data_IF_464851193221
#
_entry.id   IF_464851193221
#
_cell.length_a   1.000
_cell.length_b   1.000
_cell.length_c   1.000
_cell.angle_alpha   90.00
_cell.angle_beta   90.00
_cell.angle_gamma   90.00
#
_symmetry.space_group_name_H-M   'P 1'
#
loop_
_entity.id
_entity.type
_entity.pdbx_description
1 polymer ?
#
# COMPACT_ATOMS: atom_id res chain seq x y z
N UNK A 1 -57.23 -36.36 -34.08
CA UNK A 1 -57.51 -34.85 -33.74
C UNK A 1 -56.57 -34.23 -32.92
N UNK A 2 -55.66 -33.14 -33.12
CA UNK A 2 -55.34 -32.11 -33.04
C UNK A 2 -54.91 -32.11 -31.09
N UNK A 3 -53.79 -31.69 -30.54
CA UNK A 3 -52.73 -30.78 -31.06
C UNK A 3 -51.35 -30.97 -30.25
N UNK A 4 -50.39 -30.76 -30.93
CA UNK A 4 -49.53 -29.60 -30.37
C UNK A 4 -48.98 -28.70 -29.48
N UNK A 5 -47.83 -28.98 -28.42
CA UNK A 5 -47.46 -27.97 -28.21
C UNK A 5 -46.22 -28.44 -27.55
N UNK A 6 -45.07 -28.38 -28.38
CA UNK A 6 -43.54 -28.56 -28.29
C UNK A 6 -43.37 -26.99 -27.29
N UNK A 7 -41.87 -27.36 -26.23
CA UNK A 7 -41.46 -26.16 -25.48
C UNK A 7 -40.14 -27.12 -24.94
N UNK A 8 -39.01 -26.04 -26.03
CA UNK A 8 -37.98 -26.11 -25.56
C UNK A 8 -37.35 -25.90 -24.41
N UNK A 9 -36.35 -26.49 -24.27
CA UNK A 9 -35.28 -26.11 -22.86
C UNK A 9 -34.27 -24.98 -23.47
N UNK A 10 -33.95 -23.93 -23.09
CA UNK A 10 -32.99 -23.37 -23.62
C UNK A 10 -31.68 -23.67 -22.42
N UNK A 11 -30.43 -24.05 -23.43
CA UNK A 11 -29.28 -23.83 -22.98
C UNK A 11 -28.95 -21.89 -22.59
N UNK A 12 -27.30 -21.90 -21.36
CA UNK A 12 -26.51 -20.60 -21.66
C UNK A 12 -27.48 -19.68 -20.30
N UNK A 13 -26.71 -19.46 -19.33
CA UNK A 13 -26.64 -17.77 -19.02
C UNK A 13 -25.00 -17.82 -18.63
N UNK A 14 -23.95 -16.97 -18.87
CA UNK A 14 -22.92 -17.24 -18.34
C UNK A 14 -22.91 -15.90 -17.13
N UNK A 15 -22.40 -16.36 -16.25
CA UNK A 15 -22.56 -15.49 -15.03
C UNK A 15 -21.89 -14.05 -15.35
N UNK A 16 -22.09 -12.72 -15.47
CA UNK A 16 -21.33 -11.25 -15.34
C UNK A 16 -21.19 -11.63 -13.88
N UNK A 17 -19.92 -10.72 -13.73
CA UNK A 17 -19.38 -10.21 -12.90
C UNK A 17 -18.97 -9.08 -13.35
N UNK A 18 -19.59 -7.94 -12.92
CA UNK A 18 -19.14 -6.80 -13.25
C UNK A 18 -19.31 -5.70 -11.40
N UNK A 19 -18.60 -5.23 -10.97
CA UNK A 19 -18.45 -5.13 -9.93
C UNK A 19 -18.14 -3.36 -10.04
N UNK A 20 -18.50 -2.07 -10.33
CA UNK A 20 -18.54 -1.02 -10.34
C UNK A 20 -19.82 -0.70 -10.49
N UNK A 21 -20.10 -0.03 -9.47
CA UNK A 21 -21.03 1.33 -9.77
C UNK A 21 -21.31 1.98 -8.50
N UNK A 22 -20.73 3.90 -8.59
CA UNK A 22 -21.09 4.70 -7.95
C UNK A 22 -20.14 6.09 -8.73
N UNK A 23 -20.56 6.94 -8.98
CA UNK A 23 -21.99 7.94 -9.09
C UNK A 23 -21.60 8.62 -10.34
N UNK A 24 -23.44 9.59 -10.81
CA UNK A 24 -23.33 9.68 -11.98
C UNK A 24 -23.32 11.61 -11.43
N UNK A 25 -23.11 12.25 -12.59
CA UNK A 25 -23.23 13.58 -12.75
C UNK A 25 -24.62 13.88 -13.48
N UNK A 26 -24.96 15.10 -12.92
CA UNK A 26 -26.12 15.50 -13.83
C UNK A 26 -25.59 16.60 -14.73
N UNK A 27 -26.58 16.23 -15.93
CA UNK A 27 -26.31 17.06 -17.11
C UNK A 27 -27.27 18.78 -17.24
N UNK A 28 -26.34 19.36 -17.49
CA UNK A 28 -26.73 20.64 -18.39
C UNK A 28 -27.41 20.75 -19.64
N UNK A 29 -28.51 21.18 -19.92
CA UNK A 29 -29.39 21.41 -21.75
C UNK A 29 -28.53 22.43 -22.18
N UNK A 30 -28.55 22.23 -23.34
CA UNK A 30 -28.62 23.39 -24.84
C UNK A 30 -27.89 24.18 -24.87
N UNK A 31 -27.32 24.08 -26.23
CA UNK A 31 -27.45 24.92 -27.51
C UNK A 31 -26.55 25.31 -28.64
N UNK A 32 -26.25 24.94 -29.57
CA UNK A 32 -25.97 25.38 -30.76
C UNK A 32 -24.32 25.51 -31.16
N UNK A 33 -24.09 24.30 -31.63
CA UNK A 33 -23.47 24.53 -33.14
C UNK A 33 -22.56 25.86 -33.80
N UNK A 34 -21.64 25.54 -34.61
CA UNK A 34 -20.75 26.38 -35.57
C UNK A 34 -19.68 26.73 -35.29
N UNK A 35 -18.58 26.33 -36.02
CA UNK A 35 -18.03 26.38 -37.28
C UNK A 35 -16.68 27.03 -37.37
N UNK A 36 -15.63 26.97 -38.32
CA UNK A 36 -14.45 27.19 -38.23
C UNK A 36 -13.99 28.19 -38.97
N UNK A 37 -13.02 29.01 -38.58
CA UNK A 37 -12.18 29.45 -40.06
C UNK A 37 -11.17 30.82 -39.42
N UNK A 38 -9.83 30.37 -39.64
CA UNK A 38 -9.20 31.91 -39.86
C UNK A 38 -8.93 32.74 -41.11
N UNK A 39 -9.22 33.92 -41.29
CA UNK A 39 -7.09 34.32 -41.06
C UNK A 39 -7.25 35.62 -40.43
N UNK A 40 -5.65 36.15 -40.34
CA UNK A 40 -5.48 37.55 -40.63
C UNK A 40 -5.75 38.04 -42.11
N UNK A 41 -5.01 39.27 -42.66
CA UNK A 41 -4.26 40.37 -42.40
C UNK A 41 -4.83 41.88 -42.51
N UNK A 42 -4.21 42.55 -41.41
CA UNK A 42 -3.24 44.09 -41.78
C UNK A 42 -4.73 45.33 -42.28
N UNK A 43 -3.95 46.23 -42.45
CA UNK A 43 -3.29 47.68 -41.46
C UNK A 43 -4.10 49.15 -41.58
N UNK A 44 -3.53 49.77 -40.79
CA UNK A 44 -3.35 51.35 -41.13
C UNK A 44 -4.32 52.17 -40.52
N UNK A 45 -3.80 53.46 -40.07
CA UNK A 45 -4.29 55.09 -40.07
C UNK A 45 -4.83 55.37 -38.52
N UNK A 46 -4.60 56.72 -38.06
CA UNK A 46 -3.60 57.51 -38.45
C UNK A 46 -4.01 58.72 -37.24
N UNK A 47 -2.96 59.36 -36.74
CA UNK A 47 -3.20 60.69 -36.17
C UNK A 47 -2.18 61.56 -35.96
N UNK A 48 -2.06 62.90 -36.40
CA UNK A 48 -0.94 63.64 -37.12
C UNK A 48 -0.40 64.55 -35.57
N UNK A 49 0.19 65.35 -35.74
CA UNK A 49 0.96 66.77 -35.89
C UNK A 49 1.66 67.38 -34.27
N UNK A 50 3.17 67.42 -34.14
CA UNK A 50 3.74 67.97 -33.65
C UNK A 50 3.67 69.65 -33.22
N UNK A 51 4.41 70.53 -32.52
CA UNK A 51 5.97 70.58 -32.47
C UNK A 51 6.38 70.82 -31.26
N UNK A 52 7.44 70.98 -30.54
CA UNK A 52 8.91 71.89 -31.44
C UNK A 52 9.84 70.65 -31.20
N UNK A 53 11.06 70.81 -31.20
CA UNK A 53 12.43 70.83 -30.80
C UNK A 53 13.52 72.03 -30.54
N UNK A 54 14.68 71.58 -29.98
CA UNK A 54 16.20 70.73 -29.64
C UNK A 54 16.90 70.94 -28.45
N UNK A 55 18.27 70.64 -28.61
CA UNK A 55 19.22 69.58 -29.03
C UNK A 55 20.28 69.11 -28.19
N UNK A 56 20.93 67.85 -28.98
CA UNK A 56 21.51 67.16 -29.19
C UNK A 56 22.74 66.42 -27.42
N UNK A 57 23.02 65.41 -28.44
CA UNK A 57 24.03 64.01 -27.76
C UNK A 57 25.38 64.69 -27.12
N UNK A 58 26.54 63.73 -26.23
CA UNK A 58 26.55 62.67 -26.71
C UNK A 58 26.90 61.30 -26.28
N UNK A 59 27.60 60.58 -27.17
CA UNK A 59 27.90 59.38 -26.74
C UNK A 59 28.78 58.31 -25.90
N UNK A 60 29.14 57.34 -25.77
CA UNK A 60 29.04 56.43 -24.33
C UNK A 60 30.34 56.33 -23.51
N UNK A 61 29.22 55.40 -22.54
CA UNK A 61 30.51 55.09 -21.34
C UNK A 61 30.25 53.55 -21.13
N UNK A 62 31.23 52.71 -20.39
CA UNK A 62 31.31 51.26 -20.30
C UNK A 62 30.50 50.80 -19.09
N UNK A 63 29.96 49.95 -19.48
CA UNK A 63 29.11 49.07 -18.64
C UNK A 63 29.76 48.53 -17.53
N UNK A 64 29.66 49.23 -15.94
CA UNK A 64 30.15 48.63 -14.60
C UNK A 64 29.48 47.46 -14.58
N UNK A 65 30.54 46.14 -14.16
CA UNK A 65 30.03 44.44 -13.41
C UNK A 65 29.43 45.32 -12.00
N UNK A 66 28.37 45.24 -11.31
CA UNK A 66 27.87 44.54 -10.03
C UNK A 66 27.05 43.34 -10.46
N UNK A 67 26.94 42.04 -9.65
CA UNK A 67 27.53 42.02 -8.50
C UNK A 67 27.73 40.35 -7.90
N UNK A 68 28.97 39.99 -7.51
CA UNK A 68 29.46 39.09 -7.01
C UNK A 68 30.27 39.31 -5.86
N UNK A 69 29.61 39.08 -4.44
CA UNK A 69 30.57 39.28 -3.42
C UNK A 69 32.00 38.53 -3.46
N UNK A 70 32.71 39.51 -3.57
CA UNK A 70 34.31 39.07 -3.21
C UNK A 70 35.07 38.20 -2.20
N UNK A 71 35.33 36.64 -2.43
CA UNK A 71 35.64 36.21 -1.23
C UNK A 71 37.23 36.38 -0.71
N UNK A 72 37.36 37.44 -0.82
CA UNK A 72 38.86 37.87 -0.54
C UNK A 72 38.64 38.60 0.77
N UNK A 73 39.39 37.71 1.45
CA UNK A 73 39.38 38.51 3.11
C UNK A 73 40.52 39.19 3.51
N UNK A 74 40.80 39.89 3.22
CA UNK A 74 41.94 41.01 3.92
C UNK A 74 41.74 41.02 5.45
N UNK A 75 42.80 40.97 6.15
CA UNK A 75 42.78 41.81 7.24
C UNK A 75 43.11 43.16 7.60
N UNK A 76 42.29 43.97 8.60
CA UNK A 76 42.20 45.24 8.87
C UNK A 76 43.13 46.44 8.76
N UNK A 77 43.57 46.85 7.86
CA UNK A 77 44.97 48.01 7.83
C UNK A 77 44.74 48.06 9.61
N UNK A 78 45.80 48.71 10.23
CA UNK A 78 46.15 49.05 11.47
C UNK A 78 46.14 50.62 11.20
N UNK A 79 45.09 51.31 10.39
CA UNK A 79 45.18 52.92 10.38
C UNK A 79 43.35 53.16 10.57
N UNK A 80 42.66 52.27 10.80
CA UNK A 80 41.44 51.86 11.24
C UNK A 80 41.42 52.20 12.76
N UNK A 81 42.04 52.41 13.36
CA UNK A 81 41.94 52.76 14.87
C UNK A 81 40.70 53.70 15.19
N UNK A 82 39.02 53.35 15.27
CA UNK A 82 38.02 53.63 16.20
C UNK A 82 38.89 54.52 17.06
N UNK A 83 38.47 55.70 16.96
CA UNK A 83 38.60 56.52 18.63
C UNK A 83 38.19 56.14 19.70
N UNK A 84 39.02 55.51 20.40
CA UNK A 84 38.85 54.65 21.77
C UNK A 84 38.56 55.49 22.64
N UNK A 85 37.23 55.77 23.11
CA UNK A 85 37.08 56.52 24.16
C UNK A 85 38.05 55.38 25.49
N UNK A 86 38.62 56.31 26.00
CA UNK A 86 39.56 55.69 27.42
C UNK A 86 39.25 55.62 28.24
N UNK A 87 37.84 54.54 28.09
CA UNK A 87 37.70 53.92 29.23
C UNK A 87 38.19 52.62 29.40
N UNK A 88 39.18 52.28 30.76
CA UNK A 88 39.28 50.92 30.31
C UNK A 88 38.40 50.27 31.37
N UNK A 89 37.60 49.46 30.05
CA UNK A 89 37.10 48.14 30.74
C UNK A 89 37.63 47.18 31.41
N UNK A 90 37.48 47.13 32.70
CA UNK A 90 37.79 46.21 33.84
C UNK A 90 37.50 45.02 33.21
N UNK A 91 38.76 44.34 33.37
CA UNK A 91 38.57 42.88 32.89
C UNK A 91 37.76 42.14 33.61
N UNK A 92 36.15 41.78 33.24
CA UNK A 92 35.18 41.21 33.77
C UNK A 92 33.96 41.86 33.97
N UNK A 93 33.53 43.35 33.15
CA UNK A 93 32.83 44.20 33.13
C UNK A 93 32.53 43.81 31.63
N UNK A 94 31.13 42.57 31.93
CA UNK A 94 30.07 42.34 30.70
C UNK A 94 29.84 43.52 30.18
N UNK A 95 29.43 43.89 29.05
CA UNK A 95 29.04 45.05 28.23
C UNK A 95 27.72 44.69 28.95
N UNK A 96 26.88 46.35 28.44
CA UNK A 96 25.44 46.33 28.88
C UNK A 96 24.66 45.47 28.01
N UNK A 97 25.27 45.23 26.35
CA UNK A 97 24.40 44.34 25.37
C UNK A 97 24.30 42.95 26.15
N UNK A 98 25.82 42.20 26.47
CA UNK A 98 25.43 41.11 27.27
C UNK A 98 25.31 41.07 28.54
N UNK A 99 24.89 41.76 29.09
CA UNK A 99 23.91 41.45 30.63
C UNK A 99 22.47 41.87 30.01
N UNK A 100 22.22 42.37 29.40
CA UNK A 100 20.80 42.58 28.82
C UNK A 100 20.65 40.91 28.17
N UNK A 101 21.43 40.68 27.15
CA UNK A 101 20.84 38.86 26.78
C UNK A 101 21.26 38.20 27.72
N UNK A 102 21.70 37.90 28.81
CA UNK A 102 21.90 37.32 29.77
C UNK A 102 20.58 37.40 30.91
N UNK A 103 20.04 38.42 31.08
CA UNK A 103 19.36 38.88 31.51
C UNK A 103 17.80 37.83 30.63
N UNK A 104 17.87 38.80 29.82
CA UNK A 104 17.07 38.00 29.10
C UNK A 104 17.02 36.69 29.25
N UNK A 105 18.01 35.93 28.78
CA UNK A 105 18.29 34.49 28.97
C UNK A 105 17.83 33.77 29.93
N UNK A 106 17.90 34.47 31.18
CA UNK A 106 17.79 33.96 32.13
C UNK A 106 15.54 34.09 32.59
N UNK A 107 15.41 35.42 31.84
CA UNK A 107 13.99 35.31 31.95
C UNK A 107 13.32 34.49 31.19
N UNK A 108 14.04 33.99 29.66
CA UNK A 108 13.52 33.14 28.95
C UNK A 108 13.38 31.82 29.31
N UNK A 109 14.66 31.59 30.06
CA UNK A 109 14.66 30.03 30.91
C UNK A 109 13.56 30.16 31.59
N UNK A 110 13.34 30.95 32.58
CA UNK A 110 12.20 31.07 33.76
C UNK A 110 10.75 30.95 32.84
N UNK A 111 10.69 31.83 32.02
CA UNK A 111 9.00 31.55 31.73
C UNK A 111 8.94 29.91 30.88
N UNK A 112 10.19 29.54 30.46
CA UNK A 112 10.22 28.27 29.77
C UNK A 112 9.61 27.21 30.48
N UNK A 113 10.64 27.26 31.92
CA UNK A 113 10.39 26.17 33.20
C UNK A 113 8.48 26.78 33.63
N UNK A 114 8.51 28.17 33.97
CA UNK A 114 7.09 27.41 34.39
C UNK A 114 5.66 27.40 33.40
N UNK A 115 6.24 27.50 32.60
CA UNK A 115 5.48 27.26 30.71
C UNK A 115 5.83 25.14 31.04
N UNK A 116 6.75 24.65 31.12
CA UNK A 116 6.88 23.44 31.68
C UNK A 116 6.21 22.60 32.45
N UNK A 117 6.39 23.45 33.67
CA UNK A 117 5.53 23.32 35.14
C UNK A 117 4.19 23.31 34.40
N UNK A 118 3.11 24.12 34.27
CA UNK A 118 2.09 24.68 33.86
C UNK A 118 1.57 23.35 33.11
N UNK A 119 2.41 23.01 31.88
CA UNK A 119 1.94 22.04 31.03
C UNK A 119 1.75 20.79 32.24
N UNK A 120 3.29 20.20 32.34
CA UNK A 120 2.80 18.85 33.36
C UNK A 120 1.70 18.84 34.48
N UNK A 121 1.29 20.14 34.75
CA UNK A 121 0.14 20.60 35.79
C UNK A 121 -1.49 19.78 34.67
N UNK A 122 -1.37 20.31 34.03
CA UNK A 122 -2.39 20.07 32.69
C UNK A 122 -2.30 18.86 32.28
N UNK A 123 -1.31 18.04 31.57
CA UNK A 123 -1.06 16.72 31.41
C UNK A 123 -1.66 16.00 32.68
N UNK A 124 -1.89 16.35 34.17
CA UNK A 124 -2.10 15.70 35.23
C UNK A 124 -3.82 15.97 35.29
N UNK A 125 -4.56 16.31 34.45
CA UNK A 125 -6.11 16.37 34.39
C UNK A 125 -6.75 15.15 34.38
N UNK A 126 -7.88 14.84 34.43
CA UNK A 126 -9.10 13.91 34.43
C UNK A 126 -8.72 13.44 33.16
N UNK A 127 -9.47 12.06 32.78
CA UNK A 127 -9.83 11.90 31.03
C UNK A 127 -10.90 12.27 30.47
N UNK A 128 -10.70 12.46 29.84
CA UNK A 128 -12.60 12.77 28.67
C UNK A 128 -12.85 11.60 28.51
N UNK A 129 -14.12 11.40 28.10
CA UNK A 129 -14.41 10.47 27.64
C UNK A 129 -13.79 10.05 26.29
N UNK A 130 -13.34 10.96 25.50
CA UNK A 130 -13.26 11.21 23.84
C UNK A 130 -12.16 10.66 23.98
N UNK A 131 -10.93 10.75 24.88
CA UNK A 131 -9.62 10.75 25.05
C UNK A 131 -9.51 9.16 25.43
N UNK A 132 -10.39 8.65 26.40
CA UNK A 132 -10.96 7.42 27.02
C UNK A 132 -11.22 6.09 25.60
N UNK A 133 -11.94 6.99 24.65
CA UNK A 133 -12.51 6.27 23.54
C UNK A 133 -11.75 6.04 22.38
N UNK A 134 -10.67 6.73 22.26
CA UNK A 134 -9.61 7.12 21.75
C UNK A 134 -8.59 6.33 22.08
N UNK A 135 -8.42 6.07 23.10
CA UNK A 135 -7.37 4.96 23.34
C UNK A 135 -7.75 3.35 23.68
N UNK A 136 -9.44 3.56 23.40
CA UNK A 136 -9.76 1.65 23.66
C UNK A 136 -9.71 1.50 25.32
N UNK A 137 -9.96 2.38 26.44
CA UNK A 137 -9.23 2.38 27.63
C UNK A 137 -10.90 2.37 28.65
N UNK A 138 -11.27 1.50 29.14
CA UNK A 138 -12.22 1.58 30.14
C UNK A 138 -11.65 2.22 31.78
N UNK A 139 -12.54 3.42 32.25
CA UNK A 139 -12.17 3.86 32.99
C UNK A 139 -11.33 3.32 34.40
N UNK A 140 -11.83 1.70 34.83
CA UNK A 140 -11.28 1.14 35.87
C UNK A 140 -10.28 0.20 35.52
N UNK A 141 -9.17 0.42 34.01
CA UNK A 141 -7.95 0.44 33.42
C UNK A 141 -6.94 1.66 33.53
N UNK A 142 -7.76 2.76 33.06
CA UNK A 142 -6.66 3.89 33.21
C UNK A 142 -6.03 4.34 34.80
N UNK A 143 -4.66 4.84 34.27
CA UNK A 143 -4.10 5.02 35.42
C UNK A 143 -5.01 6.21 36.77
N UNK A 144 -5.55 5.79 37.32
CA UNK A 144 -6.04 7.43 38.27
C UNK A 144 -5.39 8.24 39.59
N UNK A 145 -4.20 8.32 39.28
CA UNK A 145 -3.11 9.05 39.91
C UNK A 145 -2.85 9.86 39.07
N UNK A 146 -2.64 11.43 39.54
CA UNK A 146 -1.99 12.55 38.63
C UNK A 146 -0.96 12.18 37.82
N UNK A 147 0.08 11.64 38.48
CA UNK A 147 1.52 11.02 38.14
C UNK A 147 0.98 10.02 36.97
N UNK A 148 0.34 9.13 37.48
CA UNK A 148 0.43 8.12 35.99
C UNK A 148 -0.57 8.54 34.69
N UNK A 149 -1.46 9.16 35.35
CA UNK A 149 -2.03 10.21 34.08
C UNK A 149 -1.00 11.19 33.16
N UNK A 150 -0.19 12.19 34.00
CA UNK A 150 0.80 12.83 33.10
C UNK A 150 1.99 11.70 32.38
N UNK A 151 2.49 10.58 32.62
CA UNK A 151 3.34 9.53 32.37
C UNK A 151 2.84 9.24 31.29
N UNK A 152 1.50 8.79 31.32
CA UNK A 152 0.81 8.18 30.23
C UNK A 152 0.44 8.95 29.00
N UNK A 153 0.08 10.33 29.14
CA UNK A 153 -0.13 11.41 28.54
C UNK A 153 1.04 11.58 27.52
N UNK A 154 2.15 11.71 28.70
CA UNK A 154 3.78 11.85 27.97
C UNK A 154 4.52 10.44 27.14
N UNK A 155 4.48 9.54 27.49
CA UNK A 155 4.48 8.40 26.71
C UNK A 155 3.77 8.21 25.47
N UNK A 156 2.42 8.52 25.33
CA UNK A 156 1.87 8.74 24.17
C UNK A 156 2.19 9.54 23.34
N UNK A 157 2.87 10.47 23.60
CA UNK A 157 3.64 11.82 22.84
C UNK A 157 4.96 11.26 22.08
N UNK A 158 5.30 9.91 22.14
CA UNK A 158 6.79 9.46 21.81
C UNK A 158 5.82 8.37 21.48
N UNK A 159 4.62 7.33 20.87
CA UNK A 159 4.00 6.58 20.81
C UNK A 159 3.42 6.39 19.39
N UNK A 160 3.84 8.07 18.53
CA UNK A 160 3.20 8.18 17.79
C UNK A 160 4.80 7.39 16.51
N UNK A 161 6.07 7.39 17.62
CA UNK A 161 6.94 6.81 16.62
C UNK A 161 7.09 5.07 16.86
N UNK A 162 6.41 4.77 17.83
CA UNK A 162 6.15 3.17 18.19
C UNK A 162 5.00 2.16 17.98
N UNK A 163 3.71 3.39 16.97
CA UNK A 163 2.35 2.35 16.71
C UNK A 163 2.49 2.63 15.31
N UNK A 164 1.73 1.67 14.74
CA UNK A 164 1.47 2.18 13.19
C UNK A 164 0.75 3.48 12.45
N UNK A 165 1.08 3.70 11.62
CA UNK A 165 0.49 4.99 11.23
C UNK A 165 -1.37 5.36 11.32
N UNK A 166 -1.75 3.76 11.45
CA UNK A 166 -3.16 3.53 11.66
C UNK A 166 -3.76 2.72 12.57
N UNK A 167 -5.22 3.01 13.14
CA UNK A 167 -4.90 1.72 14.29
C UNK A 167 -5.71 0.40 13.55
N UNK A 168 -5.91 0.32 12.63
CA UNK A 168 -6.62 -0.72 11.41
C UNK A 168 -5.56 -0.58 10.31
N UNK A 169 -4.50 -1.97 10.32
CA UNK A 169 -4.32 -1.46 8.42
C UNK A 169 -5.08 -1.62 7.49
N UNK A 170 -5.67 -2.75 7.89
CA UNK A 170 -6.46 -3.14 6.63
C UNK A 170 -8.06 -2.66 6.64
N UNK A 171 -8.84 -2.52 5.11
CA UNK A 171 -10.48 -2.32 5.44
C UNK A 171 -10.84 -3.51 6.29
N UNK A 172 -12.09 -3.27 6.70
CA UNK A 172 -13.21 -4.39 6.72
C UNK A 172 -12.48 -5.29 5.41
N UNK A 173 -13.09 -6.49 5.83
CA UNK A 173 -13.74 -7.47 4.76
C UNK A 173 -14.54 -7.86 3.91
N UNK A 174 -14.39 -7.83 2.74
CA UNK A 174 -15.26 -7.99 1.63
C UNK A 174 -16.67 -8.86 1.88
N UNK A 175 -17.65 -8.36 1.88
CA UNK A 175 -19.54 -9.14 2.01
C UNK A 175 -19.28 -10.33 1.11
N UNK A 176 -20.02 -11.63 1.97
CA UNK A 176 -19.74 -12.68 1.05
C UNK A 176 -20.75 -12.30 0.04
N UNK A 177 -20.05 -13.22 -1.46
CA UNK A 177 -19.48 -14.33 -1.32
C UNK A 177 -18.30 -14.27 -1.36
N UNK A 178 -17.62 -12.69 -2.07
CA UNK A 178 -16.22 -12.29 -2.73
C UNK A 178 -15.59 -12.89 -1.38
N UNK A 179 -15.90 -12.88 -0.42
CA UNK A 179 -14.73 -12.66 0.89
C UNK A 179 -13.98 -14.39 0.74
N UNK A 180 -12.60 -14.13 1.03
CA UNK A 180 -11.92 -15.13 1.02
C UNK A 180 -11.50 -15.81 2.45
N UNK A 181 -11.80 -17.01 2.53
CA UNK A 181 -12.05 -17.59 3.76
C UNK A 181 -10.60 -17.23 4.97
N UNK A 182 -9.31 -17.11 4.00
CA UNK A 182 -8.14 -17.15 5.00
C UNK A 182 -7.30 -15.72 4.57
N UNK A 183 -6.04 -15.27 5.58
CA UNK A 183 -5.32 -14.42 4.88
C UNK A 183 -4.58 -14.53 5.07
N UNK A 184 -3.26 -14.42 4.08
CA UNK A 184 -2.20 -14.89 3.75
C UNK A 184 -1.08 -13.69 3.64
N UNK A 185 -0.02 -13.49 4.59
CA UNK A 185 0.71 -12.24 4.69
C UNK A 185 1.92 -12.97 4.08
N UNK A 186 2.50 -12.00 3.42
CA UNK A 186 3.88 -12.49 2.66
C UNK A 186 4.67 -11.06 2.68
N UNK A 187 5.88 -11.63 2.91
CA UNK A 187 7.16 -10.79 3.21
C UNK A 187 7.96 -10.94 1.80
N UNK A 188 8.03 -9.75 1.08
CA UNK A 188 9.21 -9.32 0.31
C UNK A 188 10.53 -9.74 0.49
N UNK A 189 11.29 -9.45 1.15
CA UNK A 189 12.55 -9.37 0.95
C UNK A 189 13.22 -10.85 1.28
N UNK A 190 14.02 -11.57 0.56
CA UNK A 190 14.78 -12.70 0.56
C UNK A 190 13.45 -13.52 0.63
N UNK A 191 12.56 -13.61 0.26
CA UNK A 191 11.44 -14.46 0.18
C UNK A 191 10.60 -14.40 -1.34
N UNK A 192 10.13 -13.42 -1.96
CA UNK A 192 10.10 -13.13 -3.45
C UNK A 192 10.91 -12.77 -4.02
N UNK A 193 11.91 -12.21 -3.55
CA UNK A 193 12.89 -11.15 -4.47
C UNK A 193 13.90 -11.01 -3.69
N UNK A 194 15.11 -10.70 -4.16
CA UNK A 194 16.19 -11.31 -3.60
C UNK A 194 16.81 -9.98 -4.11
N UNK A 195 16.84 -8.61 -3.45
CA UNK A 195 18.07 -7.61 -3.96
C UNK A 195 19.37 -7.50 -3.86
N UNK A 196 20.51 -7.34 -4.74
CA UNK A 196 22.00 -6.95 -4.76
C UNK A 196 22.39 -5.88 -5.44
N UNK A 197 23.49 -5.23 -4.15
CA UNK A 197 23.70 -3.98 -4.74
C UNK A 197 25.06 -4.18 -4.89
N UNK A 198 25.20 -3.47 -6.60
CA UNK A 198 26.56 -3.72 -6.94
C UNK A 198 26.99 -2.34 -7.47
N UNK A 199 28.50 -2.37 -7.31
CA UNK A 199 29.39 -0.71 -8.19
C UNK A 199 28.84 -0.24 -9.65
N UNK A 200 29.14 -1.47 -10.13
CA UNK A 200 28.87 -0.93 -11.87
C UNK A 200 27.64 -1.04 -12.17
N UNK A 201 26.48 -1.57 -11.59
CA UNK A 201 25.01 -1.83 -12.13
C UNK A 201 23.47 -1.17 -10.96
N UNK A 202 24.45 -0.53 -9.62
CA UNK A 202 23.58 -0.08 -8.67
C UNK A 202 22.79 -1.23 -7.86
N UNK A 203 21.50 -0.98 -7.72
CA UNK A 203 20.57 -2.07 -7.13
C UNK A 203 20.48 -2.66 -8.56
N UNK A 204 20.20 -4.14 -8.22
CA UNK A 204 19.39 -4.73 -9.13
C UNK A 204 18.75 -6.47 -8.26
N UNK A 205 17.80 -6.35 -8.29
CA UNK A 205 16.60 -7.50 -7.90
C UNK A 205 16.30 -8.93 -8.62
N UNK A 206 16.20 -9.43 -8.20
CA UNK A 206 16.24 -11.16 -8.79
C UNK A 206 14.62 -11.26 -8.04
N UNK A 207 13.94 -12.45 -9.24
CA UNK A 207 12.72 -12.60 -8.62
C UNK A 207 12.94 -14.60 -8.66
N UNK A 208 12.27 -14.60 -7.21
CA UNK A 208 12.32 -16.32 -7.36
C UNK A 208 11.98 -17.14 -7.89
N UNK A 209 12.50 -18.61 -8.51
CA UNK A 209 11.45 -19.00 -9.40
C UNK A 209 10.14 -19.19 -8.78
N UNK A 210 8.97 -19.67 -9.71
CA UNK A 210 8.01 -19.87 -9.40
C UNK A 210 6.98 -18.93 -8.51
N UNK A 211 7.15 -17.79 -8.18
CA UNK A 211 6.96 -16.19 -7.42
C UNK A 211 5.36 -16.12 -8.16
N UNK A 212 5.70 -16.18 -9.68
CA UNK A 212 4.64 -15.34 -10.42
C UNK A 212 3.26 -16.45 -10.35
N UNK A 213 3.99 -17.95 -10.47
CA UNK A 213 2.83 -19.03 -10.09
C UNK A 213 2.47 -19.23 -8.62
N UNK A 214 3.20 -19.00 -8.10
CA UNK A 214 2.51 -19.20 -6.44
C UNK A 214 1.96 -17.93 -6.58
N UNK A 215 1.79 -16.67 -6.56
CA UNK A 215 0.97 -15.54 -5.93
C UNK A 215 -0.47 -15.82 -7.13
N UNK A 216 -0.09 -16.17 -8.45
CA UNK A 216 -1.51 -16.59 -9.18
C UNK A 216 -2.21 -17.90 -8.60
N UNK A 217 -1.54 -18.66 -8.15
CA UNK A 217 -2.14 -19.79 -8.15
C UNK A 217 -2.78 -20.10 -6.19
N UNK A 218 -2.40 -19.27 -5.49
CA UNK A 218 -2.42 -19.04 -4.04
C UNK A 218 -3.55 -18.01 -3.71
N UNK A 219 -4.05 -16.65 -4.69
CA UNK A 219 -5.06 -15.85 -4.51
C UNK A 219 -6.08 -16.37 -5.06
N UNK A 220 -6.34 -17.89 -5.57
CA UNK A 220 -7.63 -18.45 -5.77
C UNK A 220 -8.48 -18.69 -4.12
N UNK A 221 -7.17 -18.84 -3.19
CA UNK A 221 -7.90 -19.78 -1.58
C UNK A 221 -7.40 -18.47 -0.43
N UNK A 222 -6.76 -17.48 -0.62
CA UNK A 222 -6.58 -16.84 0.21
C UNK A 222 -6.32 -15.19 -0.42
N UNK A 223 -6.82 -14.64 0.52
CA UNK A 223 -6.64 -12.92 0.68
C UNK A 223 -4.94 -12.91 0.62
N UNK A 224 -4.60 -12.15 -0.18
CA UNK A 224 -2.98 -12.29 -0.29
C UNK A 224 -2.60 -10.78 0.22
N UNK A 225 -1.94 -10.68 1.24
CA UNK A 225 -1.50 -9.25 1.76
C UNK A 225 0.18 -9.25 1.81
N UNK A 226 0.56 -8.29 1.09
CA UNK A 226 1.97 -8.20 1.03
C UNK A 226 2.36 -7.63 2.30
N UNK A 227 3.01 -7.87 2.82
CA UNK A 227 3.46 -7.34 4.26
C UNK A 227 5.12 -7.10 4.32
N UNK A 228 5.56 -6.25 4.12
CA UNK A 228 7.23 -6.33 3.81
C UNK A 228 7.51 -4.87 5.01
N UNK A 229 8.73 -5.64 5.34
CA UNK A 229 9.69 -3.85 6.43
C UNK A 229 10.45 -3.66 5.27
N UNK A 230 10.08 -3.52 3.96
CA UNK A 230 10.83 -2.10 3.04
C UNK A 230 9.82 -0.95 3.23
N UNK A 231 10.26 0.61 3.25
CA UNK A 231 9.59 1.48 2.20
C UNK A 231 9.24 1.53 1.95
N UNK A 232 7.37 2.29 1.24
CA UNK A 232 6.84 2.38 0.13
C UNK A 232 7.44 2.45 -1.54
N UNK A 233 8.53 3.32 -1.78
CA UNK A 233 9.29 4.44 -2.55
C UNK A 233 10.23 2.95 -2.62
N UNK A 234 10.63 1.74 -2.06
CA UNK A 234 11.62 0.65 -2.66
C UNK A 234 10.74 -0.40 -2.97
N UNK A 235 9.74 -0.44 -2.61
CA UNK A 235 8.84 -2.29 -3.04
C UNK A 235 7.63 -1.71 -3.34
N UNK A 236 6.98 -0.45 -3.42
CA UNK A 236 5.95 -0.72 -4.89
C UNK A 236 6.00 -0.80 -6.11
N UNK A 237 7.30 -0.49 -6.59
CA UNK A 237 7.52 -0.53 -8.06
C UNK A 237 7.96 -1.92 -8.25
N UNK A 238 8.13 -2.92 -6.89
CA UNK A 238 8.73 -4.09 -7.32
C UNK A 238 7.85 -5.21 -7.51
N UNK A 239 6.64 -4.60 -6.15
CA UNK A 239 4.88 -5.06 -6.31
C UNK A 239 4.38 -5.01 -7.79
N UNK A 240 4.51 -3.85 -8.28
CA UNK A 240 3.89 -3.58 -9.57
C UNK A 240 4.39 -4.14 -10.76
N UNK A 241 5.61 -4.94 -10.28
CA UNK A 241 6.67 -5.37 -11.74
C UNK A 241 5.59 -6.76 -11.08
N UNK A 242 5.37 -7.31 -10.27
CA UNK A 242 5.03 -9.01 -9.86
C UNK A 242 3.72 -9.21 -10.17
N UNK A 243 2.60 -8.09 -9.49
CA UNK A 243 0.98 -8.24 -10.29
C UNK A 243 0.87 -6.92 -10.71
N UNK A 244 0.93 -6.60 -12.18
CA UNK A 244 0.99 -5.56 -12.97
C UNK A 244 -0.94 -5.20 -13.33
N UNK A 245 -1.63 -6.12 -13.01
CA UNK A 245 -2.81 -5.94 -13.28
C UNK A 245 -3.87 -5.75 -11.93
N UNK A 246 -3.26 -6.02 -10.86
CA UNK A 246 -3.44 -6.01 -9.30
C UNK A 246 -4.36 -7.17 -9.10
N UNK A 247 -4.19 -8.36 -9.52
CA UNK A 247 -5.54 -9.10 -9.75
C UNK A 247 -4.67 -10.43 -8.49
N UNK A 248 -3.79 -10.10 -7.93
CA UNK A 248 -3.02 -11.36 -7.28
C UNK A 248 -3.04 -10.95 -5.21
N UNK A 249 -2.73 -9.74 -5.60
CA UNK A 249 -2.30 -8.97 -4.35
C UNK A 249 -3.60 -7.96 -3.92
N UNK A 250 -4.17 -8.13 -2.61
CA UNK A 250 -5.57 -7.84 -2.10
C UNK A 250 -4.96 -6.77 -1.49
N UNK A 251 -4.13 -6.49 -0.55
CA UNK A 251 -3.80 -5.44 0.27
C UNK A 251 -2.02 -5.34 0.09
N UNK A 252 -1.23 -4.17 0.50
CA UNK A 252 -0.43 -3.83 0.64
C UNK A 252 -0.04 -2.88 1.71
N UNK A 253 1.43 -3.50 2.91
CA UNK A 253 1.99 -3.09 3.90
C UNK A 253 3.39 -2.89 3.29
N UNK A 254 3.80 -1.89 3.70
CA UNK A 254 5.20 -1.63 3.78
C UNK A 254 5.95 -1.32 5.19
N UNK A 255 6.90 -0.48 5.38
CA UNK A 255 7.56 -0.26 6.65
C UNK A 255 6.78 0.61 7.73
N UNK A 256 6.42 1.51 6.62
CA UNK A 256 5.30 2.32 7.78
C UNK A 256 4.58 1.85 8.30
N UNK A 257 3.82 0.58 7.89
CA UNK A 257 2.55 -0.35 9.14
C UNK A 257 3.39 -1.33 9.73
N UNK A 258 4.54 -1.19 10.13
CA UNK A 258 5.31 -1.99 11.49
C UNK A 258 5.54 -0.82 12.72
N UNK A 259 5.77 -1.63 13.53
CA UNK A 259 5.97 -0.92 15.01
C UNK A 259 7.64 -1.13 14.87
N UNK A 260 7.97 -0.13 15.60
CA UNK A 260 9.81 -0.61 16.56
C UNK A 260 9.42 -0.97 18.20
N UNK A 261 10.01 -2.63 18.21
CA UNK A 261 9.71 -2.73 19.77
C UNK A 261 11.43 -3.35 19.91
N UNK A 262 11.50 -2.65 21.12
CA UNK A 262 13.22 -2.47 21.60
C UNK A 262 14.13 -2.67 20.55
N UNK A 263 14.11 -1.57 19.68
CA UNK A 263 14.76 -1.50 18.41
C UNK A 263 15.02 -2.30 17.39
N UNK A 264 13.68 -3.48 17.39
CA UNK A 264 13.61 -4.40 16.16
C UNK A 264 12.65 -4.02 15.99
N UNK A 265 12.19 -3.97 14.30
CA UNK A 265 11.39 -3.93 13.53
C UNK A 265 10.38 -5.14 13.75
N UNK A 266 8.52 -5.34 14.13
CA UNK A 266 8.28 -5.80 14.46
C UNK A 266 6.47 -5.98 13.14
N UNK A 267 5.95 -6.47 12.82
CA UNK A 267 4.58 -6.65 11.91
C UNK A 267 3.60 -7.28 12.97
N UNK A 268 3.29 -5.85 13.44
CA UNK A 268 2.20 -6.37 14.65
C UNK A 268 0.71 -7.22 14.30
N UNK A 269 0.41 -8.18 14.28
CA UNK A 269 -1.29 -9.10 13.09
C UNK A 269 -2.31 -8.18 14.32
N UNK A 270 -2.13 -7.39 15.25
CA UNK A 270 -3.30 -7.17 15.96
C UNK A 270 -4.03 -5.85 15.43
N UNK A 271 -3.14 -4.92 14.36
CA UNK A 271 -3.96 -3.90 13.96
C UNK A 271 -3.80 -4.43 12.19
N UNK A 272 -3.76 -5.90 12.01
CA UNK A 272 -4.80 -6.20 10.90
C UNK A 272 -5.98 -6.30 10.44
N UNK A 273 -6.87 -5.98 11.43
CA UNK A 273 -8.37 -5.96 10.90
C UNK A 273 -8.89 -7.13 10.61
N UNK A 274 -8.19 -8.72 11.34
CA UNK A 274 -8.76 -10.15 11.29
C UNK A 274 -8.40 -10.65 11.88
N UNK A 275 -9.48 -11.56 11.72
CA UNK A 275 -9.12 -12.97 12.54
C UNK A 275 -7.87 -13.43 12.59
N UNK A 276 -6.92 -13.61 13.70
CA UNK A 276 -5.89 -14.20 14.01
C UNK A 276 -6.34 -15.87 14.17
N UNK A 277 -6.92 -16.46 13.72
CA UNK A 277 -7.14 -17.99 13.64
C UNK A 277 -6.99 -18.30 12.33
N UNK A 278 -7.51 -17.30 11.22
CA UNK A 278 -7.34 -17.35 9.89
C UNK A 278 -6.51 -16.58 9.24
N UNK A 279 -5.75 -16.05 9.82
CA UNK A 279 -4.16 -15.43 9.74
C UNK A 279 -3.00 -16.46 9.43
N UNK A 280 -2.24 -16.31 8.55
CA UNK A 280 -0.77 -17.58 8.57
C UNK A 280 -0.04 -16.17 7.72
N UNK A 281 1.33 -16.04 8.55
CA UNK A 281 2.35 -15.05 7.93
C UNK A 281 3.54 -15.70 7.24
N UNK A 282 4.13 -15.55 5.97
CA UNK A 282 5.44 -16.23 5.55
C UNK A 282 5.98 -15.42 5.13
N UNK A 283 7.24 -15.13 6.46
CA UNK A 283 8.23 -14.32 6.51
C UNK A 283 9.73 -15.30 6.81
N UNK A 284 10.68 -14.32 6.12
CA UNK A 284 11.68 -14.81 6.73
C UNK A 284 13.11 -14.57 7.94
N UNK A 285 12.28 -13.49 8.40
CA UNK A 285 12.79 -13.16 9.88
C UNK A 285 11.87 -13.82 10.98
N UNK A 286 12.42 -14.23 12.02
CA UNK A 286 11.46 -14.58 12.93
C UNK A 286 11.11 -13.60 13.83
N UNK A 287 12.30 -12.43 13.89
CA UNK A 287 12.00 -10.76 14.70
C UNK A 287 10.74 -10.19 13.86
N UNK A 288 10.69 -10.74 12.81
CA UNK A 288 9.19 -9.61 12.23
C UNK A 288 7.96 -9.68 12.70
N UNK A 289 7.78 -11.28 13.43
CA UNK A 289 6.68 -11.87 13.57
C UNK A 289 6.82 -12.21 15.55
N UNK A 290 7.85 -11.46 15.97
CA UNK A 290 7.97 -11.99 17.39
C UNK A 290 6.71 -11.97 18.09
N UNK A 291 5.40 -10.66 17.78
CA UNK A 291 4.44 -10.92 18.32
C UNK A 291 3.55 -11.56 18.35
N UNK A 292 3.16 -12.69 17.18
CA UNK A 292 2.29 -13.37 17.00
C UNK A 292 3.27 -14.94 16.49
N UNK A 293 4.48 -15.31 16.82
CA UNK A 293 4.84 -16.52 16.33
C UNK A 293 4.09 -17.74 15.95
N UNK A 294 3.31 -17.70 16.28
CA UNK A 294 2.16 -19.14 16.09
C UNK A 294 1.51 -18.74 15.16
N UNK A 295 1.34 -18.01 14.17
CA UNK A 295 0.77 -17.64 12.89
C UNK A 295 2.08 -17.11 12.14
N UNK A 296 3.11 -17.66 12.35
CA UNK A 296 4.21 -17.51 11.24
C UNK A 296 4.83 -18.52 10.76
N UNK A 297 4.92 -18.54 9.34
CA UNK A 297 6.15 -19.61 8.97
C UNK A 297 7.04 -19.35 8.57
N UNK A 298 8.18 -19.57 9.28
CA UNK A 298 9.52 -18.80 8.81
C UNK A 298 10.18 -19.69 7.61
N UNK A 299 10.46 -19.15 6.84
CA UNK A 299 10.97 -19.88 5.59
C UNK A 299 12.54 -19.05 5.52
N UNK A 300 13.45 -20.30 4.91
CA UNK A 300 14.82 -19.56 5.04
C UNK A 300 15.16 -19.04 3.81
N UNK A 301 16.05 -17.77 4.05
CA UNK A 301 15.98 -16.49 3.19
C UNK A 301 16.90 -17.24 1.72
N UNK A 302 15.84 -16.74 0.56
CA UNK A 302 16.75 -17.17 -0.70
C UNK A 302 17.44 -16.04 -0.98
N UNK A 303 18.71 -16.79 -1.56
CA UNK A 303 20.07 -16.30 -1.74
C UNK A 303 20.40 -16.06 -3.09
N UNK A 304 19.06 -15.94 -4.08
CA UNK A 304 19.39 -16.00 -5.95
C UNK A 304 19.38 -17.08 -6.18
N UNK A 305 19.52 -18.14 -6.01
CA UNK A 305 19.72 -20.00 -5.87
C UNK A 305 18.39 -20.58 -7.48
N UNK A 306 18.91 -20.23 -8.89
CA UNK A 306 17.70 -20.29 -9.75
C UNK A 306 17.28 -21.76 -9.78
N UNK A 307 17.47 -22.99 -9.10
CA UNK A 307 17.04 -24.15 -8.71
C UNK A 307 16.45 -24.00 -7.55
N UNK A 308 15.93 -22.74 -6.93
CA UNK A 308 15.40 -23.26 -5.56
C UNK A 308 13.46 -23.33 -5.72
N UNK A 309 13.46 -24.30 -5.43
CA UNK A 309 11.97 -24.84 -5.43
C UNK A 309 10.89 -24.30 -4.04
N UNK A 310 11.71 -23.98 -3.14
CA UNK A 310 11.42 -23.67 -1.79
C UNK A 310 9.65 -22.77 -1.60
N UNK A 311 9.81 -22.43 -2.65
CA UNK A 311 8.51 -21.27 -2.85
C UNK A 311 7.36 -22.28 -3.34
N UNK A 312 7.74 -23.11 -4.12
CA UNK A 312 6.62 -24.01 -4.84
C UNK A 312 6.28 -25.12 -4.28
N UNK A 313 7.17 -25.38 -3.46
CA UNK A 313 6.79 -26.38 -2.52
C UNK A 313 6.46 -26.01 -1.30
N UNK A 314 6.01 -24.70 -0.56
CA UNK A 314 5.18 -24.74 0.20
C UNK A 314 3.61 -24.85 -0.13
N UNK A 315 3.34 -24.59 -1.79
CA UNK A 315 2.01 -24.60 -2.32
C UNK A 315 1.04 -25.72 -1.67
N UNK A 316 1.26 -26.91 -1.65
CA UNK A 316 0.57 -28.05 -1.39
C UNK A 316 0.01 -27.88 0.36
N UNK A 317 1.19 -27.41 0.88
CA UNK A 317 0.89 -27.45 2.24
C UNK A 317 -0.52 -26.18 2.41
N UNK A 318 -0.10 -25.23 2.17
CA UNK A 318 -1.24 -23.88 2.24
C UNK A 318 -2.66 -23.84 0.93
N UNK A 319 -2.35 -24.78 0.26
CA UNK A 319 -3.60 -25.37 -0.47
C UNK A 319 -4.36 -26.32 0.78
N UNK A 320 -3.80 -27.23 1.43
CA UNK A 320 -4.58 -28.07 2.01
C UNK A 320 -5.47 -27.46 2.98
N UNK A 321 -4.83 -26.26 3.71
CA UNK A 321 -5.72 -25.68 5.04
C UNK A 321 -6.58 -24.85 4.13
N UNK A 322 -6.48 -24.46 3.35
CA UNK A 322 -7.80 -23.68 2.67
C UNK A 322 -8.85 -24.96 2.31
N UNK A 323 -8.56 -25.77 1.81
CA UNK A 323 -9.54 -26.57 1.25
C UNK A 323 -10.20 -27.27 2.11
N UNK A 324 -9.48 -27.81 3.55
CA UNK A 324 -9.83 -28.77 4.65
C UNK A 324 -10.58 -27.65 5.45
N UNK A 325 -10.40 -26.40 5.33
CA UNK A 325 -10.75 -25.76 5.97
C UNK A 325 -11.01 -25.37 7.73
N UNK A 326 -9.95 -25.59 8.06
CA UNK A 326 -9.88 -25.93 10.06
C UNK A 326 -10.17 -24.18 10.66
N UNK A 327 -10.95 -24.58 11.85
CA UNK A 327 -11.20 -23.39 12.46
C UNK A 327 -10.56 -22.38 13.03
N UNK A 328 -8.80 -23.22 13.53
CA UNK A 328 -7.82 -22.63 13.66
C UNK A 328 -6.89 -22.82 12.92
N UNK A 329 -5.75 -21.91 12.63
CA UNK A 329 -4.52 -22.61 11.52
C UNK A 329 -3.35 -22.80 12.53
N UNK A 330 -3.06 -21.67 13.93
CA UNK A 330 -2.19 -21.90 14.49
C UNK A 330 -1.76 -23.37 15.43
N UNK A 331 -2.54 -24.09 15.75
CA UNK A 331 -2.26 -25.60 15.97
C UNK A 331 -1.99 -26.62 14.85
N UNK A 332 -2.16 -26.31 13.73
CA UNK A 332 -1.49 -27.08 12.37
C UNK A 332 -0.30 -26.21 12.14
N UNK A 333 -0.20 -25.27 12.07
CA UNK A 333 1.15 -24.26 11.67
C UNK A 333 2.51 -24.93 13.55
N UNK A 334 2.02 -24.59 14.25
CA UNK A 334 2.30 -25.35 15.63
C UNK A 334 3.07 -27.17 15.09
N UNK A 335 2.43 -27.40 14.78
CA UNK A 335 2.57 -29.01 14.32
C UNK A 335 3.76 -29.36 13.60
N UNK A 336 4.09 -28.33 12.68
CA UNK A 336 5.24 -28.27 11.65
C UNK A 336 6.52 -27.07 11.97
N UNK A 337 6.46 -27.03 13.50
CA UNK A 337 7.39 -26.08 13.64
C UNK A 337 8.70 -26.67 14.17
N UNK A 338 9.76 -25.59 13.75
CA UNK A 338 11.36 -26.40 13.75
C UNK A 338 10.94 -27.54 12.36
N UNK A 339 10.48 -28.13 11.80
CA UNK A 339 10.66 -29.22 10.45
C UNK A 339 10.59 -28.44 9.50
N UNK A 340 10.97 -29.25 7.77
CA UNK A 340 10.98 -29.06 6.69
C UNK A 340 9.16 -28.83 6.34
N UNK A 341 8.55 -28.13 6.33
CA UNK A 341 6.97 -28.08 6.33
C UNK A 341 7.14 -29.01 4.46
N UNK A 342 7.45 -28.62 3.98
CA UNK A 342 7.04 -29.04 2.34
C UNK A 342 7.19 -31.14 2.51
N UNK A 343 8.12 -31.12 3.02
CA UNK A 343 8.91 -32.72 2.75
C UNK A 343 7.70 -33.27 3.90
N UNK A 344 7.67 -33.28 5.49
CA UNK A 344 6.99 -33.07 6.62
C UNK A 344 5.72 -33.67 5.60
N UNK A 345 4.71 -32.63 5.00
CA UNK A 345 3.66 -32.31 4.65
C UNK A 345 3.49 -33.23 3.41
N UNK A 346 4.45 -33.57 2.28
CA UNK A 346 4.67 -34.41 1.37
C UNK A 346 4.72 -35.98 1.35
N UNK A 347 5.21 -36.36 3.14
CA UNK A 347 4.90 -37.82 3.29
C UNK A 347 3.87 -38.02 4.23
N UNK A 348 3.15 -36.73 4.98
CA UNK A 348 1.66 -37.35 5.41
C UNK A 348 0.52 -37.59 4.25
N UNK A 349 0.82 -36.74 3.08
CA UNK A 349 -0.40 -36.33 1.87
C UNK A 349 -0.03 -37.42 1.19
N UNK A 350 1.11 -38.06 0.98
CA UNK A 350 1.67 -40.18 0.73
C UNK A 350 0.96 -41.31 1.44
N UNK A 351 1.38 -40.70 2.97
CA UNK A 351 0.69 -41.71 3.71
C UNK A 351 -0.98 -41.81 3.28
N UNK A 352 -1.63 -39.97 3.89
CA UNK A 352 -3.04 -40.37 3.28
C UNK A 352 -3.63 -40.86 1.74
N UNK A 353 -2.85 -40.82 1.07
CA UNK A 353 -3.20 -41.03 -0.54
C UNK A 353 -3.48 -42.85 0.00
N UNK A 354 -1.93 -43.42 0.01
CA UNK A 354 -1.83 -44.75 0.43
C UNK A 354 -2.79 -45.32 1.35
N UNK A 355 -3.95 -45.20 2.25
CA UNK A 355 -4.65 -45.00 3.25
C UNK A 355 -5.61 -45.48 2.00
N UNK A 356 -5.81 -44.28 1.38
CA UNK A 356 -7.38 -44.28 0.28
C UNK A 356 -7.61 -45.14 -0.30
N UNK A 357 -6.14 -45.51 -0.67
CA UNK A 357 -5.84 -46.54 -1.77
C UNK A 357 -6.23 -48.05 -1.44
N UNK A 358 -5.94 -48.14 -0.35
CA UNK A 358 -6.52 -49.30 0.50
C UNK A 358 -7.65 -49.76 0.77
N UNK A 359 -8.21 -48.48 1.42
CA UNK A 359 -9.59 -48.73 1.46
C UNK A 359 -10.49 -48.96 0.38
N UNK A 360 -10.01 -48.02 -0.22
CA UNK A 360 -10.54 -48.62 -1.74
C UNK A 360 -10.27 -49.85 -2.59
N UNK A 361 -9.29 -50.65 -2.07
CA UNK A 361 -8.83 -51.96 -2.87
C UNK A 361 -9.84 -53.18 -1.97
N UNK A 362 -9.99 -52.42 -0.57
CA UNK A 362 -10.86 -53.49 1.13
C UNK A 362 -12.32 -53.54 0.36
N UNK A 363 -12.63 -52.37 0.03
CA UNK A 363 -13.93 -52.19 -0.34
C UNK A 363 -14.39 -53.14 -1.81
N UNK A 364 -13.59 -52.89 -2.75
CA UNK A 364 -13.56 -53.87 -3.81
C UNK A 364 -13.37 -55.26 -3.51
N UNK A 365 -12.60 -55.52 -2.52
CA UNK A 365 -12.66 -57.02 -2.11
C UNK A 365 -13.79 -57.12 -1.55
N UNK A 366 -14.48 -56.52 -1.07
CA UNK A 366 -15.92 -57.17 -0.29
C UNK A 366 -16.99 -57.25 -1.29
N UNK A 367 -17.07 -57.99 -2.16
CA UNK A 367 -17.94 -58.49 -3.20
C UNK A 367 -19.21 -59.40 -1.64
N UNK A 368 -20.00 -58.74 -1.45
CA UNK A 368 -21.10 -60.21 -0.94
C UNK A 368 -21.27 -60.99 -1.80
N UNK A 369 -21.06 -61.33 -2.44
CA UNK A 369 -21.70 -62.78 -3.30
C UNK A 369 -21.22 -64.28 -3.02
N UNK A 370 -21.51 -64.96 -2.16
CA UNK A 370 -21.67 -66.32 -1.33
C UNK A 370 -22.86 -66.68 -1.53
N UNK A 371 -24.16 -66.12 -1.30
CA UNK A 371 -25.34 -66.71 -1.82
C UNK A 371 -26.28 -66.66 -3.02
N UNK A 372 -25.76 -65.60 -3.74
CA UNK A 372 -26.74 -65.98 -5.53
C UNK A 372 -26.26 -66.70 -6.27
N UNK A 373 -25.10 -67.24 -5.92
CA UNK A 373 -24.77 -68.38 -6.91
C UNK A 373 -24.88 -69.65 -6.18
N UNK A 374 -25.91 -70.29 -5.22
CA UNK A 374 -26.50 -71.26 -4.75
C UNK A 374 -27.84 -71.42 -5.48
N UNK A 375 -28.74 -70.49 -6.55
CA UNK A 375 -29.94 -70.28 -6.84
C UNK A 375 -30.02 -70.20 -8.45
N UNK A 376 -29.16 -70.70 -9.17
CA UNK A 376 -28.84 -70.84 -10.09
C UNK A 376 -29.46 -70.14 -11.68
N UNK A 377 -29.74 -68.98 -11.64
CA UNK A 377 -29.97 -67.84 -12.41
C UNK A 377 -29.67 -67.24 -13.25
N UNK A 378 -28.41 -67.80 -14.43
CA UNK A 378 -27.86 -67.00 -15.16
C UNK A 378 -28.49 -65.92 -16.22
N UNK A 379 -28.77 -64.72 -16.31
CA UNK A 379 -29.18 -64.12 -16.71
C UNK A 379 -28.17 -63.01 -17.64
N UNK A 380 -26.90 -63.21 -18.37
CA UNK A 380 -26.01 -62.52 -19.31
C UNK A 380 -26.71 -61.53 -20.10
N UNK A 381 -26.44 -60.82 -21.02
CA UNK A 381 -25.79 -60.20 -21.12
C UNK A 381 -25.76 -58.22 -21.42
N UNK A 382 -25.31 -57.47 -21.01
CA UNK A 382 -24.73 -56.54 -21.70
C UNK A 382 -23.69 -55.53 -20.78
N UNK A 383 -22.49 -54.86 -21.47
CA UNK A 383 -22.04 -53.68 -20.87
C UNK A 383 -20.82 -53.85 -20.39
N UNK A 384 -19.73 -53.96 -21.53
CA UNK A 384 -18.12 -53.07 -21.87
C UNK A 384 -17.25 -53.64 -20.53
N UNK A 385 -16.41 -54.47 -20.83
CA UNK A 385 -15.34 -54.34 -20.15
C UNK A 385 -14.33 -53.10 -20.50
N UNK A 386 -14.80 -52.41 -19.66
CA UNK A 386 -13.64 -51.08 -19.47
C UNK A 386 -13.03 -51.76 -18.41
N UNK A 387 -11.61 -52.20 -18.69
CA UNK A 387 -10.39 -52.65 -18.17
C UNK A 387 -9.37 -51.44 -17.84
N UNK A 388 -9.97 -50.71 -17.12
CA UNK A 388 -9.11 -49.49 -16.27
C UNK A 388 -9.30 -49.07 -15.19
N UNK A 389 -9.70 -49.78 -14.13
CA UNK A 389 -10.55 -49.10 -12.88
C UNK A 389 -9.75 -47.88 -12.33
N UNK A 390 -9.22 -47.46 -12.87
CA UNK A 390 -8.65 -45.86 -11.88
C UNK A 390 -9.15 -45.97 -11.00
N UNK A 391 -7.95 -45.58 -10.05
CA UNK A 391 -8.39 -45.42 -8.12
C UNK A 391 -8.99 -43.76 -8.85
N UNK A 392 -10.26 -44.13 -7.85
CA UNK A 392 -10.81 -42.21 -7.83
C UNK A 392 -9.97 -41.74 -6.96
N UNK A 393 -9.70 -40.50 -7.54
CA UNK A 393 -8.72 -39.27 -7.08
C UNK A 393 -9.32 -38.82 -5.44
N UNK A 394 -8.24 -38.81 -4.31
CA UNK A 394 -8.62 -37.50 -3.10
C UNK A 394 -9.59 -36.69 -3.09
N UNK A 395 -10.05 -36.35 -1.59
CA UNK A 395 -10.92 -35.33 -2.13
C UNK A 395 -9.86 -34.19 -2.50
N UNK A 396 -8.43 -33.82 -1.76
CA UNK A 396 -7.67 -33.06 -2.05
C UNK A 396 -7.54 -32.89 -3.74
N UNK A 397 -6.81 -34.09 -4.16
CA UNK A 397 -7.03 -34.55 -5.61
C UNK A 397 -7.88 -33.61 -6.48
N UNK A 398 -9.47 -33.96 -6.41
CA UNK A 398 -10.59 -33.83 -6.63
C UNK A 398 -10.27 -31.86 -7.00
N UNK A 399 -10.23 -31.18 -6.09
CA UNK A 399 -10.51 -30.00 -5.55
C UNK A 399 -8.85 -29.25 -6.17
N UNK A 400 -7.75 -30.15 -6.06
CA UNK A 400 -6.45 -29.66 -6.66
C UNK A 400 -6.48 -29.15 -8.19
N UNK A 401 -7.27 -30.20 -8.75
CA UNK A 401 -7.30 -29.66 -10.37
C UNK A 401 -8.40 -29.15 -10.76
N UNK A 402 -9.37 -29.12 -9.62
CA UNK A 402 -10.34 -27.88 -9.80
C UNK A 402 -10.15 -26.46 -10.44
N UNK A 403 -9.03 -26.26 -9.35
CA UNK A 403 -8.10 -25.13 -8.90
C UNK A 403 -6.95 -25.10 -9.86
N UNK A 404 -6.05 -25.85 -10.29
CA UNK A 404 -5.65 -25.97 -11.82
C UNK A 404 -6.01 -25.99 -13.10
N UNK A 405 -7.10 -25.99 -13.11
CA UNK A 405 -8.47 -25.64 -14.32
C UNK A 405 -8.35 -24.19 -14.07
N UNK A 406 -8.97 -24.10 -13.35
CA UNK A 406 -9.14 -22.19 -13.18
C UNK A 406 -8.35 -21.42 -13.12
N UNK A 407 -6.65 -21.98 -12.67
CA UNK A 407 -5.72 -21.02 -12.99
C UNK A 407 -5.58 -21.04 -14.40
N UNK A 408 -5.55 -22.23 -14.87
CA UNK A 408 -5.04 -22.03 -16.70
C UNK A 408 -6.12 -20.92 -17.28
N UNK A 409 -7.59 -21.15 -17.13
CA UNK A 409 -8.68 -20.57 -17.56
C UNK A 409 -8.48 -18.94 -17.24
N UNK A 410 -7.55 -18.59 -16.07
CA UNK A 410 -7.55 -17.16 -15.98
C UNK A 410 -6.57 -16.84 -16.50
N UNK A 411 -5.11 -17.49 -16.79
CA UNK A 411 -4.22 -17.49 -17.46
C UNK A 411 -4.25 -16.96 -18.87
N UNK A 412 -5.09 -17.87 -19.89
CA UNK A 412 -5.63 -17.65 -20.86
C UNK A 412 -6.13 -16.57 -20.93
N UNK A 413 -7.44 -16.09 -20.25
CA UNK A 413 -8.31 -15.03 -19.91
C UNK A 413 -7.41 -13.54 -19.93
N UNK A 414 -6.37 -13.77 -19.43
CA UNK A 414 -5.36 -12.71 -19.33
C UNK A 414 -4.51 -12.48 -20.83
N UNK A 415 -4.00 -13.66 -20.95
CA UNK A 415 -3.43 -13.68 -22.50
C UNK A 415 -4.44 -13.05 -23.44
N UNK A 416 -5.52 -13.25 -23.62
CA UNK A 416 -6.47 -13.13 -24.48
C UNK A 416 -6.70 -11.60 -24.43
N UNK A 417 -6.71 -10.83 -23.30
CA UNK A 417 -7.52 -9.87 -23.29
C UNK A 417 -6.23 -8.61 -22.56
N UNK A 418 -5.00 -9.11 -23.04
CA UNK A 418 -3.76 -8.08 -22.77
C UNK A 418 -3.46 -6.77 -22.75
N UNK A 419 -3.99 -6.58 -24.50
CA UNK A 419 -4.19 -5.06 -24.78
C UNK A 419 -5.13 -4.43 -23.93
N UNK A 420 -6.16 -4.83 -23.95
CA UNK A 420 -7.27 -4.20 -23.29
C UNK A 420 -6.80 -3.56 -21.45
N UNK A 421 -6.77 -4.81 -21.13
CA UNK A 421 -5.92 -4.72 -19.55
C UNK A 421 -4.53 -3.61 -19.89
N UNK A 422 -4.17 -3.52 -20.74
CA UNK A 422 -2.98 -2.89 -20.93
C UNK A 422 -3.39 -1.06 -21.20
N UNK A 423 -4.39 -1.22 -21.72
CA UNK A 423 -5.17 0.27 -22.48
C UNK A 423 -5.90 0.50 -20.78
N UNK A 424 -6.99 -0.19 -20.21
CA UNK A 424 -7.39 -0.10 -19.01
C UNK A 424 -5.87 0.40 -17.72
N UNK A 425 -5.29 0.05 -17.75
CA UNK A 425 -3.99 0.36 -16.65
C UNK A 425 -3.30 1.58 -17.10
N UNK A 426 -3.62 2.50 -18.77
CA UNK A 426 -2.63 3.21 -18.89
C UNK A 426 -3.69 4.89 -18.89
N UNK A 427 -5.07 4.15 -19.22
CA UNK A 427 -5.85 5.12 -18.75
C UNK A 427 -6.22 5.52 -17.35
N UNK A 428 -6.10 4.37 -16.30
CA UNK A 428 -5.89 4.75 -14.89
C UNK A 428 -4.69 5.33 -14.50
N UNK A 429 -3.49 5.30 -15.34
CA UNK A 429 -2.30 6.06 -14.96
C UNK A 429 -2.36 7.48 -14.80
N UNK A 430 -3.14 7.90 -16.31
CA UNK A 430 -3.27 9.11 -16.69
C UNK A 430 -4.13 10.10 -15.75
N UNK A 431 -5.39 9.32 -15.39
CA UNK A 431 -6.43 9.67 -14.64
C UNK A 431 -5.59 10.16 -12.89
N UNK A 432 -5.45 9.20 -12.74
CA UNK A 432 -4.19 9.59 -11.33
C UNK A 432 -2.83 10.24 -11.57
N UNK A 433 -2.33 10.27 -12.46
CA UNK A 433 -1.34 11.53 -12.79
C UNK A 433 -2.77 13.04 -12.95
N UNK A 434 -3.53 13.00 -13.41
CA UNK A 434 -4.45 14.14 -13.53
C UNK A 434 -5.24 14.57 -12.20
N UNK A 435 -5.49 13.68 -11.43
CA UNK A 435 -5.58 13.85 -10.02
C UNK A 435 -4.86 14.30 -8.85
N UNK A 436 -3.37 13.94 -9.27
CA UNK A 436 -2.23 14.14 -8.43
C UNK A 436 -2.62 16.36 -8.26
N UNK A 437 -2.63 15.98 -7.29
CA UNK A 437 -3.52 17.67 -7.33
C UNK A 437 -2.22 18.62 -7.15
N UNK A 438 -2.46 19.58 -8.30
CA UNK A 438 -1.54 20.85 -8.65
C UNK A 438 -0.81 21.45 -7.71
N UNK A 439 -0.92 21.17 -5.97
CA UNK A 439 0.12 21.50 -4.88
C UNK A 439 1.29 21.48 -5.34
N UNK A 440 2.04 20.16 -5.88
CA UNK A 440 3.00 19.81 -6.01
C UNK A 440 4.33 20.43 -6.96
N UNK A 441 3.54 20.88 -7.81
CA UNK A 441 3.71 21.77 -9.27
C UNK A 441 3.15 23.67 -8.76
N UNK A 442 2.33 23.76 -8.24
CA UNK A 442 2.06 25.26 -7.46
C UNK A 442 2.91 25.71 -6.29
N UNK A 443 3.08 24.32 -5.98
CA UNK A 443 3.95 24.64 -4.20
C UNK A 443 5.30 24.98 -5.18
N UNK A 444 5.97 24.52 -5.83
CA UNK A 444 7.21 24.85 -6.55
C UNK A 444 7.18 26.12 -7.24
N UNK A 445 5.81 26.29 -8.12
CA UNK A 445 5.90 27.59 -8.62
C UNK A 445 5.46 28.68 -7.55
N UNK A 446 5.02 28.68 -6.28
CA UNK A 446 4.95 29.51 -5.43
C UNK A 446 6.55 29.65 -4.14
N UNK A 447 6.98 28.46 -4.54
CA UNK A 447 8.60 28.46 -4.21
C UNK A 447 9.22 29.24 -4.80
N UNK A 448 9.14 29.29 -6.18
CA UNK A 448 9.87 30.45 -7.45
C UNK A 448 9.71 31.59 -7.63
N UNK A 449 8.57 32.03 -7.14
CA UNK A 449 8.23 33.39 -6.98
C UNK A 449 8.10 34.02 -7.92
N UNK A 450 6.79 33.54 -8.94
CA UNK A 450 6.04 34.23 -9.85
C UNK A 450 5.33 35.01 -9.05
N UNK A 451 5.31 36.42 -9.01
CA UNK A 451 4.60 37.12 -9.06
C UNK A 451 3.30 36.91 -9.78
N UNK A 452 1.72 36.69 -9.08
CA UNK A 452 0.30 36.38 -9.70
C UNK A 452 0.36 38.14 -9.99
N UNK A 453 -0.42 38.07 -11.44
CA UNK A 453 -0.98 39.17 -11.97
C UNK A 453 -2.04 38.96 -11.65
N UNK A 454 -2.62 40.09 -10.68
CA UNK A 454 -3.92 40.64 -10.34
C UNK A 454 -4.49 40.73 -11.65
N UNK A 455 -5.65 39.87 -12.04
CA UNK A 455 -6.44 40.36 -12.78
C UNK A 455 -7.44 41.53 -12.63
N UNK A 456 -7.36 42.73 -13.18
CA UNK A 456 -8.42 43.94 -12.79
C UNK A 456 -9.79 43.81 -12.28
N UNK A 457 -10.23 43.28 -10.94
CA UNK A 457 -11.47 43.71 -10.93
C UNK A 457 -12.05 44.72 -10.61
N UNK A 458 -11.72 45.45 -11.72
CA UNK A 458 -12.46 46.95 -11.82
C UNK A 458 -13.58 47.17 -13.46
N UNK A 459 -14.36 46.29 -13.52
CA UNK A 459 -15.73 46.42 -14.28
C UNK A 459 -17.33 45.65 -13.56
N UNK A 460 -17.24 46.35 -12.65
CA UNK A 460 -18.81 46.00 -12.15
C UNK A 460 -19.52 46.90 -10.82
N UNK A 461 -19.21 47.98 -11.04
CA UNK A 461 -19.79 49.72 -10.17
C UNK A 461 -20.20 50.57 -11.30
N UNK A 462 -20.21 50.48 -12.44
CA UNK A 462 -20.24 51.12 -13.54
C UNK A 462 -21.58 51.28 -14.82
N UNK A 463 -22.68 50.62 -13.80
CA UNK A 463 -23.68 50.03 -14.85
C UNK A 463 -25.15 51.00 -14.33
N UNK A 464 -25.63 51.53 -13.55
CA UNK A 464 -26.71 51.41 -12.27
C UNK A 464 -27.01 53.18 -12.24
N UNK A 465 -26.21 53.92 -12.73
CA UNK A 465 -26.58 55.62 -13.03
C UNK A 465 -27.41 56.20 -14.49
N UNK A 466 -27.58 55.34 -15.03
CA UNK A 466 -28.17 56.25 -16.47
C UNK A 466 -29.39 55.50 -17.15
N UNK A 467 -30.41 55.60 -16.25
CA UNK A 467 -31.60 54.95 -17.15
C UNK A 467 -32.72 56.09 -16.65
N UNK A 468 -32.66 57.21 -16.78
CA UNK A 468 -33.76 58.87 -16.26
C UNK A 468 -33.19 59.68 -17.22
N UNK A 469 -34.38 60.41 -18.00
CA UNK A 469 -34.40 61.11 -18.89
C UNK A 469 -33.41 60.70 -20.27
N UNK A 470 -34.32 60.48 -21.02
CA UNK A 470 -34.47 60.97 -22.32
C UNK A 470 -34.93 59.55 -23.62
#
# INVERSE_FOLDING_TARGET
MFAVLARTVPRHALGQSVRCMANKPRQPSSLKEGQASTPEPTPMSSAPDAPTTPPTEPEPTPLQPGSVPSLDFAPPDPAEQQQRTGARSSKGSLSSAERSRRNMGRMAMGALTLAFGANAIYMGREWDEEELKAKKMTIEQAPSTRWGRTTERFTDLFDYFNKPAWPELLPPPYPAPHQKPYTLLISIDDLLVTSTWDRQHGWRTAKRPGVDYFLAYISQFYEVVIFTTQNYYTAAPIVDKLDRYNFFVTHRLYREATRSINGKIVKDLSYLNRDLSKVVSLDTDPEHTSTHPENAIIIPKWKGDPRDNGLVAMIPFLESIAIYRPQDVRPIIEAYHGKNIPIEYAKKEAEAKAKHIEEWKNKKGVRPSSFSSLFGISTTPNGASDTNSHIPPTYLEQKRREAQMQYQEEQKYIAEHREELEKLLAQEQQAMAGEVPGTLWEAFDHLKGTPKKEKDDKAAVAGQEVARTS
#
